data_IF_391060648197
#
_entry.id   IF_391060648197
#
_cell.length_a   1.000
_cell.length_b   1.000
_cell.length_c   1.000
_cell.angle_alpha   90.00
_cell.angle_beta   90.00
_cell.angle_gamma   90.00
#
_symmetry.space_group_name_H-M   'P 1'
#
loop_
_entity.id
_entity.type
_entity.pdbx_description
1 polymer ?
#
# COMPACT_ATOMS: atom_id res chain seq x y z
N UNK A 1 15.00 -14.63 4.19
CA UNK A 1 13.53 -13.82 4.95
C UNK A 1 12.96 -13.94 3.19
N UNK A 2 13.52 -13.91 1.89
CA UNK A 2 13.42 -13.34 0.81
C UNK A 2 12.80 -14.80 0.24
N UNK A 3 12.82 -15.61 0.52
CA UNK A 3 12.17 -17.33 0.00
C UNK A 3 10.32 -17.52 0.54
N UNK A 4 10.21 -17.30 1.30
CA UNK A 4 9.17 -17.55 1.83
C UNK A 4 8.01 -16.52 1.23
N UNK A 5 8.42 -14.93 0.66
CA UNK A 5 7.53 -14.36 0.35
C UNK A 5 7.47 -14.02 -1.02
N UNK A 6 8.74 -14.90 -1.57
CA UNK A 6 8.64 -14.72 -2.96
C UNK A 6 7.43 -16.07 -3.57
N UNK A 7 6.82 -16.88 -2.81
CA UNK A 7 5.66 -18.14 -2.97
C UNK A 7 4.39 -17.70 -2.85
N UNK A 8 4.06 -16.12 -1.47
CA UNK A 8 2.83 -15.66 -1.98
C UNK A 8 2.40 -15.12 -2.58
N UNK A 9 1.47 -15.45 -2.96
CA UNK A 9 0.13 -14.42 -3.90
C UNK A 9 0.23 -13.10 -3.10
N UNK A 10 0.73 -11.94 -3.86
CA UNK A 10 0.98 -11.02 -3.75
C UNK A 10 -0.45 -10.26 -3.45
N UNK A 11 -1.55 -10.34 -4.12
CA UNK A 11 -2.91 -10.20 -3.95
C UNK A 11 -3.71 -10.69 -2.83
N UNK A 12 -2.89 -12.01 -2.54
CA UNK A 12 -3.62 -12.56 -1.77
C UNK A 12 -3.27 -12.06 -0.10
N UNK A 13 -2.24 -11.65 -0.04
CA UNK A 13 -1.17 -10.96 0.92
C UNK A 13 -1.60 -9.75 0.94
N UNK A 14 -2.32 -9.00 0.26
CA UNK A 14 -2.54 -7.44 0.50
C UNK A 14 -3.89 -7.57 1.02
N UNK A 15 -4.91 -8.15 -0.03
CA UNK A 15 -6.30 -8.70 0.71
C UNK A 15 -6.33 -8.99 2.32
N UNK A 16 -5.73 -9.70 2.60
CA UNK A 16 -5.73 -9.92 4.24
C UNK A 16 -5.22 -9.27 5.10
N UNK A 17 -4.17 -8.67 4.40
CA UNK A 17 -3.19 -6.85 5.10
C UNK A 17 -4.43 -5.99 5.68
N UNK A 18 -5.13 -5.86 4.48
CA UNK A 18 -5.94 -5.03 4.17
C UNK A 18 -7.75 -4.89 5.07
N UNK A 19 -7.92 -6.50 5.18
CA UNK A 19 -9.12 -7.10 5.88
C UNK A 19 -8.36 -6.97 7.17
N UNK A 20 -7.57 -7.08 7.80
CA UNK A 20 -6.86 -7.37 8.95
C UNK A 20 -7.12 -5.74 9.43
N UNK A 21 -6.15 -4.47 8.59
CA UNK A 21 -6.24 -3.02 8.56
C UNK A 21 -7.61 -2.69 8.74
N UNK A 22 -9.02 -3.16 7.88
CA UNK A 22 -10.34 -2.39 8.50
C UNK A 22 -10.63 -3.09 10.01
N UNK A 23 -10.63 -4.32 10.21
CA UNK A 23 -10.58 -4.79 11.58
C UNK A 23 -9.98 -3.89 12.36
N UNK A 24 -8.67 -3.85 12.78
CA UNK A 24 -8.03 -2.61 13.35
C UNK A 24 -8.49 -0.97 13.59
N UNK A 25 -9.09 -0.48 12.71
CA UNK A 25 -9.99 0.66 12.11
C UNK A 25 -10.70 0.98 12.95
N UNK A 26 -12.06 -0.45 12.94
CA UNK A 26 -12.62 0.27 13.32
C UNK A 26 -12.38 -0.07 15.00
N UNK A 27 -11.49 -0.54 15.69
CA UNK A 27 -11.54 -0.48 17.12
C UNK A 27 -11.06 0.67 17.76
N UNK A 28 -9.99 1.80 16.31
CA UNK A 28 -9.80 3.03 16.60
C UNK A 28 -10.46 4.31 16.14
N UNK A 29 -11.98 4.09 16.08
CA UNK A 29 -12.77 5.40 16.06
C UNK A 29 -12.18 6.56 15.43
N UNK A 30 -12.33 6.62 14.01
CA UNK A 30 -12.24 7.60 13.16
C UNK A 30 -10.82 8.01 13.24
N UNK A 31 -9.53 7.89 13.38
CA UNK A 31 -8.12 8.36 13.99
C UNK A 31 -8.11 9.58 12.55
N UNK A 32 -7.11 10.41 12.28
CA UNK A 32 -6.64 11.17 11.42
C UNK A 32 -5.29 10.17 10.76
N UNK A 33 -5.50 10.31 9.44
CA UNK A 33 -4.62 9.53 8.29
C UNK A 33 -3.94 10.11 7.65
N UNK A 34 -2.62 9.73 7.63
CA UNK A 34 -1.81 10.65 6.90
C UNK A 34 -1.03 10.23 5.38
N UNK A 35 -1.45 10.74 4.58
CA UNK A 35 -1.36 10.19 3.02
C UNK A 35 0.68 10.44 2.38
N UNK A 36 0.92 9.70 2.13
CA UNK A 36 2.60 9.85 1.90
C UNK A 36 2.56 8.82 0.60
N UNK A 37 3.67 9.56 -0.30
CA UNK A 37 4.07 9.02 -1.52
C UNK A 37 5.34 8.41 -1.58
N UNK A 38 5.48 6.91 -1.66
CA UNK A 38 6.70 6.38 -1.26
C UNK A 38 7.71 5.66 -2.69
N UNK A 39 8.29 5.84 -3.19
CA UNK A 39 8.83 5.05 -4.56
C UNK A 39 9.91 3.99 -3.76
N UNK A 40 9.39 2.62 -4.11
CA UNK A 40 10.15 1.92 -4.04
C UNK A 40 11.44 1.50 -4.87
N UNK A 41 12.67 1.79 -4.29
CA UNK A 41 13.76 1.44 -4.78
C UNK A 41 14.32 0.42 -4.61
N UNK A 42 14.40 -0.79 -5.69
CA UNK A 42 14.89 -2.41 -6.00
C UNK A 42 13.72 -3.39 -6.64
N UNK A 43 12.50 -3.06 -5.90
CA UNK A 43 11.35 -4.13 -7.01
C UNK A 43 11.33 -3.78 -7.98
N UNK A 44 11.70 -5.17 -8.33
CA UNK A 44 11.46 -4.94 -10.26
C UNK A 44 10.19 -5.76 -10.54
N UNK A 45 9.86 -5.03 -11.38
CA UNK A 45 8.35 -5.31 -12.44
C UNK A 45 8.48 -6.07 -13.13
N UNK A 46 7.79 -7.64 -13.18
CA UNK A 46 8.49 -8.79 -13.85
C UNK A 46 8.15 -8.16 -15.18
N UNK A 47 9.11 -8.04 -16.25
CA UNK A 47 8.90 -7.44 -17.73
C UNK A 47 9.23 -6.32 -18.02
N UNK A 48 9.97 -5.67 -17.05
CA UNK A 48 10.29 -3.68 -17.35
C UNK A 48 11.40 -4.00 -16.12
N UNK A 49 12.45 -3.37 -16.87
CA UNK A 49 13.82 -2.72 -16.86
C UNK A 49 13.66 -1.42 -15.78
N UNK A 50 12.92 -1.30 -15.07
CA UNK A 50 12.59 0.01 -14.23
C UNK A 50 12.23 -0.66 -12.59
N UNK A 51 13.33 -0.18 -11.99
CA UNK A 51 13.29 -0.50 -10.64
C UNK A 51 12.64 0.34 -9.54
N UNK A 52 11.94 1.29 -10.19
CA UNK A 52 11.21 2.75 -9.80
C UNK A 52 9.46 2.02 -9.67
N UNK A 53 9.55 1.91 -8.32
CA UNK A 53 7.58 1.79 -8.67
C UNK A 53 7.26 2.80 -7.46
N UNK A 54 6.52 3.76 -8.09
CA UNK A 54 5.65 4.78 -7.30
C UNK A 54 4.26 4.04 -6.56
N UNK A 55 4.24 4.77 -5.66
CA UNK A 55 3.08 4.07 -4.67
C UNK A 55 2.70 5.11 -3.81
N UNK A 56 1.58 4.89 -3.49
CA UNK A 56 0.52 5.93 -2.32
C UNK A 56 0.72 5.07 -1.23
N UNK A 57 0.71 5.24 0.36
CA UNK A 57 0.50 4.96 1.63
C UNK A 57 -0.33 5.68 2.27
N UNK A 58 -1.57 4.97 3.19
CA UNK A 58 -2.40 5.70 4.04
C UNK A 58 -2.04 5.03 5.61
N UNK A 59 -1.20 6.22 6.18
CA UNK A 59 -0.85 5.70 8.02
C UNK A 59 -1.63 6.46 9.16
N UNK A 60 -2.05 5.69 10.21
CA UNK A 60 -2.36 6.07 11.23
C UNK A 60 -1.24 6.56 11.78
N UNK A 61 -1.17 7.91 12.65
CA UNK A 61 -0.21 8.43 13.19
C UNK A 61 -0.09 7.78 14.59
N UNK A 62 -1.41 7.42 14.99
CA UNK A 62 -1.60 7.21 16.80
C UNK A 62 -1.25 5.72 16.87
N UNK A 63 -2.06 4.93 15.97
CA UNK A 63 -1.51 3.27 15.80
C UNK A 63 0.09 3.22 15.68
N UNK A 64 0.08 4.33 14.63
CA UNK A 64 1.93 3.51 14.19
C UNK A 64 1.54 2.52 13.12
N UNK A 65 0.78 2.62 12.51
CA UNK A 65 0.16 1.23 11.47
C UNK A 65 -0.27 1.85 9.91
N UNK A 66 0.36 1.11 8.66
CA UNK A 66 -0.20 1.59 7.61
C UNK A 66 -1.42 1.33 7.38
N UNK A 67 -2.61 1.98 6.95
CA UNK A 67 -4.20 1.19 6.68
C UNK A 67 -4.31 0.57 5.26
N UNK A 68 -3.21 1.63 4.30
CA UNK A 68 -3.61 1.31 3.23
C UNK A 68 -2.39 1.31 2.06
N UNK A 69 -2.38 0.62 1.13
CA UNK A 69 -1.30 0.95 0.20
C UNK A 69 -1.71 0.84 -1.44
N UNK A 70 -1.19 1.60 -2.47
CA UNK A 70 -1.86 1.41 -3.77
C UNK A 70 -0.43 1.45 -4.89
N UNK A 71 -0.02 1.33 -6.24
CA UNK A 71 0.31 1.30 -6.60
C UNK A 71 0.23 2.54 -7.55
N UNK A 72 0.79 4.08 -8.06
CA UNK A 72 0.28 4.78 -8.86
C UNK A 72 0.90 4.14 -9.83
N UNK A 73 0.05 4.20 -10.96
CA UNK A 73 0.25 3.81 -12.60
C UNK A 73 0.82 4.36 -13.63
N UNK A 74 2.08 4.16 -13.83
CA UNK A 74 3.22 4.97 -15.11
C UNK A 74 2.53 6.40 -15.48
N UNK A 75 1.56 6.28 -15.56
CA UNK A 75 1.41 7.72 -16.45
C UNK A 75 0.33 8.80 -15.50
N UNK A 76 -0.19 7.91 -14.30
CA UNK A 76 -1.02 8.72 -13.60
C UNK A 76 -0.33 9.39 -12.41
N UNK A 77 -0.31 10.37 -11.47
CA UNK A 77 -0.12 11.39 -10.54
C UNK A 77 -0.63 10.71 -9.53
N UNK A 78 0.05 10.98 -8.10
CA UNK A 78 0.07 10.51 -6.53
C UNK A 78 -1.66 10.86 -6.50
N UNK A 79 -2.13 12.51 -6.91
CA UNK A 79 -3.64 12.91 -6.80
C UNK A 79 -4.73 11.81 -7.29
N UNK A 80 -4.02 11.61 -7.91
CA UNK A 80 -4.93 10.16 -8.87
C UNK A 80 -5.11 8.91 -8.23
N UNK A 81 -4.05 8.29 -7.49
CA UNK A 81 -4.26 7.49 -6.74
C UNK A 81 -4.52 7.47 -5.94
N UNK A 82 -4.78 9.13 -4.54
CA UNK A 82 -5.37 8.85 -3.52
C UNK A 82 -6.48 8.56 -3.26
N UNK A 83 -7.90 9.18 -4.32
CA UNK A 83 -9.02 9.03 -4.33
C UNK A 83 -9.08 7.40 -4.73
N UNK A 84 -8.60 6.53 -5.21
CA UNK A 84 -8.74 5.04 -5.37
C UNK A 84 -8.41 4.37 -4.13
N UNK A 85 -7.34 4.69 -3.58
CA UNK A 85 -6.62 4.43 -1.88
C UNK A 85 -7.98 4.48 -0.93
N UNK A 86 -8.55 5.86 -0.88
CA UNK A 86 -10.02 5.99 -0.37
C UNK A 86 -10.84 5.37 -0.25
N UNK A 87 -11.54 4.10 -1.74
CA UNK A 87 -12.50 3.79 -1.55
C UNK A 87 -12.51 2.68 -1.14
N UNK A 88 -11.29 1.89 -0.49
CA UNK A 88 -10.78 0.40 0.06
C UNK A 88 -11.44 0.52 1.29
#
# INVERSE_FOLDING_TARGET
MIRLFARLKSEELQSCFISWMQAVHQVTNGELLNVDGKTLRGAKERGNNRSLIPMVSVWSATNHLVLGQRKVAEKSNEITAIPELLKI
#
